data_IF_520249687599
#
_entry.id   IF_520249687599
#
_cell.length_a   1.000
_cell.length_b   1.000
_cell.length_c   1.000
_cell.angle_alpha   90.00
_cell.angle_beta   90.00
_cell.angle_gamma   90.00
#
_symmetry.space_group_name_H-M   'P 1'
#
loop_
_entity.id
_entity.type
_entity.pdbx_description
1 polymer ?
#
# COMPACT_ATOMS: atom_id res chain seq x y z
N UNK A 1 22.17 0.45 -21.37
CA UNK A 1 21.10 1.12 -20.50
C UNK A 1 19.71 0.42 -19.12
N UNK A 2 20.53 1.03 -17.72
CA UNK A 2 19.46 0.22 -17.03
C UNK A 2 18.41 1.18 -16.84
N UNK A 3 17.29 0.41 -17.65
CA UNK A 3 16.13 1.29 -17.75
C UNK A 3 15.77 1.70 -16.15
N UNK A 4 15.07 2.48 -15.43
CA UNK A 4 14.64 3.18 -14.08
C UNK A 4 13.70 2.44 -14.28
N UNK A 5 13.27 1.56 -12.86
CA UNK A 5 11.87 1.10 -12.61
C UNK A 5 11.21 2.27 -12.73
N UNK A 6 9.79 2.29 -12.87
CA UNK A 6 8.44 3.40 -13.37
C UNK A 6 7.31 2.40 -12.68
N UNK A 7 7.17 2.94 -11.35
CA UNK A 7 5.54 2.39 -10.97
C UNK A 7 5.20 3.35 -10.41
N UNK A 8 3.86 4.07 -10.95
CA UNK A 8 2.80 4.63 -10.23
C UNK A 8 1.86 4.01 -9.61
N UNK A 9 1.70 4.76 -8.08
CA UNK A 9 1.00 4.19 -7.58
C UNK A 9 -0.54 5.10 -7.50
N UNK A 10 -1.32 4.73 -7.20
CA UNK A 10 -2.90 5.08 -7.13
C UNK A 10 -3.28 4.51 -5.78
N UNK A 11 -3.75 5.85 -5.04
CA UNK A 11 -4.91 4.95 -3.78
C UNK A 11 -6.78 6.07 -4.38
N UNK A 12 -7.55 4.82 -4.05
CA UNK A 12 -8.80 5.32 -4.25
C UNK A 12 -9.63 4.84 -2.63
N UNK A 13 -10.30 6.02 -2.76
CA UNK A 13 -11.29 5.43 -1.43
C UNK A 13 -13.11 6.08 -2.05
N UNK A 14 -14.05 6.09 -0.86
CA UNK A 14 -15.28 6.67 -0.97
C UNK A 14 -15.11 8.53 -0.54
N UNK A 15 -15.34 9.42 -0.89
CA UNK A 15 -15.57 10.85 -0.91
C UNK A 15 -16.32 11.19 0.25
N UNK A 16 -16.93 10.19 0.53
CA UNK A 16 -18.05 10.13 1.41
C UNK A 16 -18.23 8.94 2.68
N UNK A 17 -18.62 8.75 3.72
CA UNK A 17 -18.93 7.70 4.80
C UNK A 17 -20.11 8.37 6.21
N UNK A 18 -20.46 6.99 6.16
CA UNK A 18 -21.21 7.26 7.67
C UNK A 18 -20.58 6.64 8.94
N UNK A 19 -20.12 7.28 10.04
CA UNK A 19 -19.53 6.53 10.91
C UNK A 19 -20.38 5.60 11.28
N UNK A 20 -19.52 4.22 11.47
CA UNK A 20 -19.63 2.95 11.40
C UNK A 20 -19.75 2.32 10.09
N UNK A 21 -20.01 2.61 8.96
CA UNK A 21 -19.48 2.03 7.82
C UNK A 21 -18.36 1.88 7.39
N UNK A 22 -18.23 0.62 6.58
CA UNK A 22 -16.77 0.16 6.37
C UNK A 22 -16.14 1.31 5.87
N UNK A 23 -15.03 1.67 5.67
CA UNK A 23 -14.15 2.74 4.54
C UNK A 23 -13.10 1.48 4.15
N UNK A 24 -13.11 1.49 2.91
CA UNK A 24 -12.23 0.75 1.65
C UNK A 24 -11.54 1.48 1.16
N UNK A 25 -10.15 1.28 1.24
CA UNK A 25 -9.47 1.87 0.31
C UNK A 25 -8.52 0.97 -0.79
N UNK A 26 -8.46 1.05 -1.98
CA UNK A 26 -8.07 0.21 -3.30
C UNK A 26 -6.47 1.00 -3.36
N UNK A 27 -5.94 0.66 -3.37
CA UNK A 27 -4.40 0.62 -3.66
C UNK A 27 -4.61 0.02 -4.85
N UNK A 28 -3.30 0.78 -5.87
CA UNK A 28 -3.49 0.24 -7.11
C UNK A 28 -1.24 0.40 -7.59
N UNK A 29 -0.57 -0.13 -8.00
CA UNK A 29 0.53 -0.32 -8.70
C UNK A 29 0.57 -0.65 -10.09
N UNK A 30 1.13 0.05 -10.84
CA UNK A 30 0.78 0.32 -12.29
C UNK A 30 2.33 0.33 -12.56
N UNK A 31 2.86 -0.78 -13.37
CA UNK A 31 4.22 -0.96 -13.87
C UNK A 31 4.12 0.27 -15.33
N UNK A 32 4.52 1.29 -15.43
CA UNK A 32 5.16 1.88 -16.64
C UNK A 32 6.40 1.71 -17.11
N UNK A 33 7.24 0.71 -16.29
CA UNK A 33 8.47 0.31 -17.07
C UNK A 33 7.83 -0.54 -18.64
N UNK A 34 9.12 -0.58 -19.34
CA UNK A 34 9.16 -1.83 -20.58
C UNK A 34 9.32 -2.97 -20.21
N UNK A 35 9.33 -3.46 -19.11
CA UNK A 35 10.00 -5.24 -18.45
C UNK A 35 9.03 -4.98 -17.43
N UNK A 36 9.39 -6.72 -17.08
CA UNK A 36 8.13 -7.13 -16.04
C UNK A 36 8.92 -6.59 -14.54
N UNK A 37 8.46 -6.39 -13.12
CA UNK A 37 9.10 -6.10 -12.30
C UNK A 37 8.62 -7.19 -10.95
N UNK A 38 9.51 -7.21 -10.13
CA UNK A 38 8.59 -8.30 -9.05
C UNK A 38 9.15 -7.32 -7.93
N UNK A 39 7.76 -7.23 -7.30
CA UNK A 39 7.63 -5.87 -5.91
C UNK A 39 7.09 -7.08 -4.81
N UNK A 40 7.94 -6.79 -3.96
CA UNK A 40 7.82 -7.59 -2.11
C UNK A 40 6.39 -6.78 -1.84
N UNK A 41 5.22 -7.62 -1.86
CA UNK A 41 4.34 -7.11 -0.90
C UNK A 41 3.59 -7.11 0.24
N UNK A 42 5.32 -6.98 0.36
CA UNK A 42 5.49 -6.49 2.43
C UNK A 42 5.53 -5.14 2.67
N UNK A 43 4.71 -4.44 3.81
CA UNK A 43 4.98 -3.05 4.12
C UNK A 43 3.89 -2.52 3.40
N UNK A 44 3.00 -3.49 1.85
CA UNK A 44 1.89 -2.93 1.28
C UNK A 44 0.40 -3.13 1.56
N UNK A 45 -0.70 -2.38 0.97
CA UNK A 45 -1.68 -3.32 0.89
C UNK A 45 -2.11 -4.37 0.31
N UNK A 46 -1.10 -4.96 -0.51
CA UNK A 46 -1.03 -5.76 -1.69
C UNK A 46 -1.17 -7.06 -0.61
N UNK A 47 -0.46 -7.23 0.39
CA UNK A 47 -0.64 -8.29 1.51
C UNK A 47 -1.68 -7.85 2.66
N UNK A 48 -2.75 -7.03 2.16
CA UNK A 48 -3.65 -7.02 3.56
C UNK A 48 -3.17 -5.99 4.37
N UNK A 49 -3.79 -6.04 5.53
CA UNK A 49 -3.28 -5.08 6.85
C UNK A 49 -2.45 -5.46 7.96
N UNK A 50 -1.22 -5.90 7.20
CA UNK A 50 -1.03 -6.45 7.83
C UNK A 50 1.08 -5.63 8.48
N UNK A 51 0.34 -4.74 8.50
CA UNK A 51 1.61 -3.19 8.89
C UNK A 51 1.22 -2.07 8.70
N UNK A 52 1.54 -0.97 9.73
CA UNK A 52 1.52 0.13 9.36
C UNK A 52 1.95 0.64 8.08
N UNK A 53 1.00 0.47 6.54
CA UNK A 53 0.94 0.89 5.48
C UNK A 53 0.66 2.32 5.47
N UNK A 54 -0.58 3.07 5.80
CA UNK A 54 -0.77 4.18 5.95
C UNK A 54 -0.83 5.18 7.26
N UNK A 55 -0.86 6.55 6.79
CA UNK A 55 -0.55 7.57 7.83
C UNK A 55 -1.84 7.95 7.56
N UNK A 56 -3.11 7.99 8.63
CA UNK A 56 -4.21 7.84 8.87
C UNK A 56 -3.84 9.58 9.23
N UNK A 57 -4.77 10.62 9.17
CA UNK A 57 -4.94 11.97 10.22
C UNK A 57 -6.99 12.04 9.75
N UNK A 58 -7.30 12.44 10.73
CA UNK A 58 -8.81 13.24 11.09
C UNK A 58 -8.14 14.73 11.43
N UNK A 59 -8.81 15.63 10.58
CA UNK A 59 -8.87 17.11 10.60
C UNK A 59 -7.25 17.41 10.81
N UNK A 60 -6.83 16.93 10.21
CA UNK A 60 -5.03 17.37 10.82
C UNK A 60 -4.64 16.35 12.14
N UNK A 61 -4.92 15.70 13.03
CA UNK A 61 -4.43 15.06 14.26
C UNK A 61 -4.27 13.53 13.75
N UNK A 62 -3.22 12.82 13.68
CA UNK A 62 -2.76 11.36 13.70
C UNK A 62 -3.71 10.43 14.43
N UNK A 63 -4.24 9.79 13.58
CA UNK A 63 -4.76 8.27 13.90
C UNK A 63 -3.97 6.98 14.03
N UNK A 64 -4.12 7.00 15.15
CA UNK A 64 -2.85 5.96 15.58
C UNK A 64 -3.41 4.26 14.73
N UNK A 65 -2.14 3.63 14.25
CA UNK A 65 -2.72 2.13 13.88
C UNK A 65 -3.08 1.23 15.02
N UNK A 66 -3.84 0.43 14.54
CA UNK A 66 -4.49 -0.36 16.06
C UNK A 66 -4.24 -1.48 15.16
N UNK A 67 -4.22 -2.20 13.80
CA UNK A 67 -4.60 -3.58 13.37
C UNK A 67 -3.41 -4.62 13.40
N UNK A 68 -3.03 -5.70 13.12
CA UNK A 68 -2.47 -6.42 13.40
C UNK A 68 -1.10 -6.36 13.10
N UNK A 69 -0.12 -6.72 13.92
CA UNK A 69 1.61 -6.45 13.38
C UNK A 69 1.90 -8.25 12.88
N UNK A 70 2.51 -8.23 11.82
CA UNK A 70 2.80 -9.18 11.14
C UNK A 70 4.37 -9.67 11.58
N UNK A 71 4.97 -10.38 12.43
CA UNK A 71 5.99 -11.09 12.51
C UNK A 71 6.48 -11.81 11.38
N UNK A 72 7.49 -11.57 10.33
CA UNK A 72 7.99 -12.11 8.84
C UNK A 72 9.00 -13.02 9.38
N UNK A 73 9.03 -14.41 8.45
CA UNK A 73 10.41 -14.96 7.95
C UNK A 73 10.63 -14.53 7.24
N UNK A 74 12.13 -15.22 6.23
CA UNK A 74 12.87 -14.58 5.32
C UNK A 74 11.44 -14.51 4.14
N UNK A 75 11.40 -13.57 2.99
CA UNK A 75 10.98 -13.50 2.00
C UNK A 75 10.91 -15.10 1.16
N UNK A 76 9.82 -15.69 0.99
CA UNK A 76 9.86 -16.54 -0.43
C UNK A 76 9.57 -15.65 -1.65
N UNK A 77 9.47 -16.48 -2.78
CA UNK A 77 8.49 -16.14 -4.26
C UNK A 77 7.43 -15.71 -3.72
N UNK A 78 6.79 -16.41 -3.56
CA UNK A 78 4.93 -16.27 -3.27
C UNK A 78 5.00 -14.62 -2.17
N UNK A 79 6.23 -14.15 -1.66
CA UNK A 79 6.32 -12.65 -1.29
C UNK A 79 6.63 -11.65 -2.23
N UNK A 80 6.72 -12.07 -3.28
CA UNK A 80 6.81 -11.49 -4.31
C UNK A 80 5.45 -11.04 -5.14
N UNK A 81 4.94 -9.92 -6.26
CA UNK A 81 4.14 -9.80 -7.04
C UNK A 81 4.90 -9.83 -8.42
N UNK A 82 4.74 -10.45 -9.24
CA UNK A 82 5.40 -9.93 -10.65
C UNK A 82 4.33 -9.07 -11.38
N UNK A 83 4.73 -7.75 -11.63
CA UNK A 83 4.08 -6.73 -12.62
C UNK A 83 4.47 -6.64 -14.05
N UNK A 84 3.46 -7.25 -14.87
CA UNK A 84 4.27 -7.26 -16.28
C UNK A 84 4.05 -5.45 -17.03
N UNK A 85 5.01 -5.33 -17.98
CA UNK A 85 4.98 -4.07 -18.87
C UNK A 85 3.21 -3.71 -18.93
N UNK A 86 3.05 -2.42 -18.68
CA UNK A 86 2.00 -2.12 -18.21
C UNK A 86 0.76 -2.24 -17.64
N UNK A 87 0.76 -3.79 -16.92
CA UNK A 87 0.00 -4.04 -16.32
C UNK A 87 -0.14 -3.62 -14.57
N UNK A 88 -1.40 -3.54 -14.48
CA UNK A 88 -1.79 -3.24 -12.53
C UNK A 88 -1.69 -4.29 -12.04
N UNK A 89 -1.11 -4.15 -10.57
CA UNK A 89 -1.97 -5.23 -9.67
C UNK A 89 -2.55 -4.25 -8.48
N UNK A 90 -3.71 -4.95 -7.94
CA UNK A 90 -4.45 -4.28 -7.01
C UNK A 90 -4.51 -5.10 -6.21
N UNK A 91 -5.01 -3.99 -4.64
CA UNK A 91 -6.01 -4.69 -3.55
C UNK A 91 -6.44 -3.49 -2.63
N UNK A 92 -7.62 -4.29 -2.34
CA UNK A 92 -8.47 -3.70 -1.65
C UNK A 92 -8.77 -3.93 0.04
N UNK A 93 -8.36 -3.17 0.65
CA UNK A 93 -8.36 -3.08 2.40
C UNK A 93 -9.45 -2.18 2.78
N UNK A 94 -10.20 -2.64 4.30
CA UNK A 94 -10.74 -1.81 4.79
C UNK A 94 -10.12 -1.09 6.52
N UNK A 95 -9.79 0.25 5.90
CA UNK A 95 -9.15 0.70 6.88
C UNK A 95 -10.15 1.20 8.50
N UNK A 96 -11.50 0.75 8.45
CA UNK A 96 -11.75 0.52 9.62
C UNK A 96 -11.80 -0.53 10.46
N UNK A 97 -11.11 -1.26 9.89
CA UNK A 97 -10.55 -2.32 10.63
C UNK A 97 -9.27 -2.65 11.39
N UNK A 98 -8.78 -1.33 11.32
CA UNK A 98 -7.25 -1.07 11.82
C UNK A 98 -7.09 0.31 12.60
N UNK A 99 -7.68 1.75 12.24
CA UNK A 99 -8.07 2.90 12.54
C UNK A 99 -8.83 2.93 13.17
N UNK A 100 -9.39 4.27 13.94
CA UNK A 100 -10.02 4.24 14.61
C UNK A 100 -11.24 5.80 14.06
N UNK A 101 -11.84 5.27 13.22
CA UNK A 101 -13.01 6.07 12.44
C UNK A 101 -14.53 6.11 13.31
N UNK A 102 -14.72 6.06 14.10
CA UNK A 102 -15.64 5.81 15.12
C UNK A 102 -16.39 7.36 15.59
N UNK A 103 -15.23 8.62 15.06
CA UNK A 103 -15.75 10.24 14.83
C UNK A 103 -15.97 10.68 13.32
N UNK A 104 -17.11 11.83 13.47
CA UNK A 104 -17.19 11.97 12.66
C UNK A 104 -15.58 13.40 12.00
N UNK A 105 -15.66 13.49 10.90
CA UNK A 105 -14.62 14.21 9.91
C UNK A 105 -13.89 14.50 9.07
N UNK A 106 -12.74 14.65 8.63
CA UNK A 106 -12.42 14.31 7.21
C UNK A 106 -11.13 13.91 7.58
N UNK A 107 -11.07 12.63 6.65
CA UNK A 107 -10.05 11.87 7.29
C UNK A 107 -8.92 11.52 6.09
N UNK A 108 -7.50 11.83 6.09
CA UNK A 108 -6.80 11.66 5.04
C UNK A 108 -5.79 10.45 4.97
N UNK A 109 -5.71 9.53 3.98
CA UNK A 109 -5.15 8.53 3.78
C UNK A 109 -4.04 8.58 3.00
N UNK A 110 -2.88 8.37 3.42
CA UNK A 110 -1.57 8.17 2.60
C UNK A 110 -0.98 7.25 2.80
N UNK A 111 -0.51 6.40 1.53
CA UNK A 111 0.59 5.63 1.36
C UNK A 111 1.69 6.15 2.51
N UNK A 112 2.90 5.15 2.94
CA UNK A 112 3.92 5.34 3.00
C UNK A 112 5.02 4.80 2.07
N UNK A 113 5.47 6.03 1.75
CA UNK A 113 6.00 6.07 0.23
C UNK A 113 6.93 5.32 -0.45
N UNK A 114 7.26 4.19 0.28
CA UNK A 114 8.36 3.20 -0.24
C UNK A 114 8.30 2.07 -0.31
N UNK A 115 8.33 0.73 -1.43
CA UNK A 115 8.40 -0.52 -1.29
C UNK A 115 9.34 -1.28 -1.20
N UNK A 116 9.73 -1.68 -0.09
CA UNK A 116 10.19 -2.56 0.60
C UNK A 116 11.50 -3.11 -0.55
N UNK A 117 11.34 -3.27 -1.69
CA UNK A 117 12.22 -4.31 -2.72
C UNK A 117 11.52 -4.42 -3.60
N UNK A 118 11.98 -4.11 -4.72
CA UNK A 118 11.71 -4.52 -6.47
C UNK A 118 12.45 -4.79 -6.82
N UNK A 119 12.59 -6.01 -7.80
CA UNK A 119 13.86 -6.69 -9.14
C UNK A 119 12.90 -6.06 -10.21
N UNK A 120 14.12 -6.11 -11.36
CA UNK A 120 13.46 -6.06 -12.91
C UNK A 120 13.98 -7.09 -12.89
N UNK A 121 14.65 -8.18 -12.40
CA UNK A 121 15.04 -9.72 -12.95
C UNK A 121 14.07 -10.77 -11.81
N UNK A 122 13.74 -11.98 -12.58
CA UNK A 122 13.46 -13.19 -11.46
C UNK A 122 14.11 -13.84 -10.45
N UNK A 123 15.15 -13.90 -11.58
CA UNK A 123 16.52 -14.42 -11.12
C UNK A 123 16.94 -13.69 -9.20
N UNK A 124 16.45 -12.60 -9.05
CA UNK A 124 16.96 -11.85 -8.32
C UNK A 124 15.95 -12.07 -7.14
N UNK A 125 14.85 -12.36 -7.43
CA UNK A 125 13.62 -12.72 -5.74
C UNK A 125 13.86 -14.27 -5.81
N UNK A 126 13.60 -14.30 -4.33
CA UNK A 126 13.83 -13.13 -3.40
C UNK A 126 15.22 -12.75 -3.24
N UNK A 127 15.38 -11.40 -2.80
CA UNK A 127 16.47 -10.83 -2.20
C UNK A 127 17.45 -11.63 -1.34
N UNK A 128 18.11 -11.97 -1.74
CA UNK A 128 18.92 -12.57 -0.52
C UNK A 128 19.39 -11.94 1.10
N UNK A 129 19.71 -12.68 1.48
CA UNK A 129 19.91 -12.19 2.95
C UNK A 129 19.48 -10.69 3.40
N UNK A 130 18.24 -10.80 2.82
CA UNK A 130 17.44 -9.44 3.26
C UNK A 130 18.14 -7.64 2.62
N UNK A 131 18.71 -8.67 1.28
CA UNK A 131 19.60 -7.23 0.51
C UNK A 131 18.51 -6.73 -0.17
N UNK A 132 17.66 -6.08 0.46
CA UNK A 132 16.17 -5.39 -0.03
C UNK A 132 17.07 -4.04 -0.76
N UNK A 133 16.04 -3.70 -1.77
CA UNK A 133 16.45 -2.75 -2.62
C UNK A 133 15.10 -1.48 -2.86
N UNK A 134 15.00 -0.61 -1.67
CA UNK A 134 13.97 0.10 -1.25
C UNK A 134 13.57 1.18 -2.57
N UNK A 135 12.66 0.73 -2.92
CA UNK A 135 12.17 1.83 -4.20
C UNK A 135 11.39 2.85 -3.59
N UNK A 136 11.40 4.35 -3.64
CA UNK A 136 10.14 5.12 -3.80
C UNK A 136 8.76 4.95 -4.66
N UNK A 137 8.00 5.25 -3.90
CA UNK A 137 6.35 5.67 -4.58
C UNK A 137 6.02 6.48 -4.44
N UNK A 138 5.46 7.62 -4.85
CA UNK A 138 4.22 8.52 -4.20
C UNK A 138 2.74 8.02 -4.88
N UNK A 139 1.93 7.96 -3.92
CA UNK A 139 0.41 7.88 -3.86
C UNK A 139 -0.33 8.99 -3.84
N UNK A 140 -0.79 9.72 -4.41
CA UNK A 140 -1.99 10.63 -4.21
C UNK A 140 -2.84 10.43 -2.91
N UNK A 141 -2.32 10.88 -1.83
CA UNK A 141 -3.30 10.56 -0.58
C UNK A 141 -4.59 10.81 -0.78
N UNK A 142 -6.36 10.49 -0.01
CA UNK A 142 -7.24 10.25 -0.47
C UNK A 142 -7.97 10.73 0.50
N UNK A 143 -9.29 11.74 0.48
CA UNK A 143 -9.96 11.87 1.49
C UNK A 143 -11.25 11.31 2.17
N UNK A 144 -11.84 10.99 2.75
CA UNK A 144 -13.18 10.51 3.01
C UNK A 144 -13.13 11.63 3.94
N UNK A 145 -15.14 11.89 4.26
CA UNK A 145 -15.61 12.74 4.83
C UNK A 145 -16.85 12.04 5.63
N UNK A 146 -16.62 11.81 6.92
CA UNK A 146 -17.14 11.09 7.67
C UNK A 146 -18.15 11.76 8.18
N UNK A 147 -19.87 11.51 8.15
CA UNK A 147 -20.42 11.94 8.95
C UNK A 147 -20.97 10.87 10.26
N UNK A 148 -21.90 12.21 10.67
CA UNK A 148 -22.81 11.30 12.08
C UNK A 148 -23.72 10.39 11.06
N UNK A 149 -24.23 9.43 12.23
CA UNK A 149 -25.20 8.36 11.32
C UNK A 149 -26.13 8.70 11.48
#
# INVERSE_FOLDING_TARGET
MKNPVNLECALSAPAKARVGEPVEVLFKLTNRSDQPVWVLKWHTPLEGFLGTVFQVTRDGEEVSYQGPMAKRAAPNADSYVAIAPGATVENRVEVTQAYDFQKPGTYRIAFRDELMDVATRKEDVPAPGGDFKSTPVTCAPVDVTLAAR
#
